data_IF_852347819546
#
_entry.id   IF_852347819546
#
_cell.length_a   1.000
_cell.length_b   1.000
_cell.length_c   1.000
_cell.angle_alpha   90.00
_cell.angle_beta   90.00
_cell.angle_gamma   90.00
#
_symmetry.space_group_name_H-M   'P 1'
#
loop_
_entity.id
_entity.type
_entity.pdbx_description
1 polymer ?
#
# COMPACT_ATOMS: atom_id res chain seq x y z
N UNK A 1 17.74 25.81 -30.02
CA UNK A 1 16.66 26.06 -31.10
C UNK A 1 15.78 26.86 -30.77
N UNK A 2 15.50 28.08 -31.07
CA UNK A 2 14.31 29.21 -30.94
C UNK A 2 13.13 28.72 -31.58
N UNK A 3 12.65 28.47 -31.32
CA UNK A 3 10.87 28.37 -32.12
C UNK A 3 10.62 29.82 -32.16
N UNK A 4 10.89 30.61 -33.34
CA UNK A 4 10.05 31.67 -33.98
C UNK A 4 8.68 32.15 -34.47
N UNK A 5 7.58 32.54 -33.16
CA UNK A 5 6.68 32.72 -33.66
C UNK A 5 6.41 34.34 -34.86
N UNK A 6 5.65 33.82 -35.80
CA UNK A 6 4.90 35.01 -36.00
C UNK A 6 3.52 35.48 -35.93
N UNK A 7 3.08 36.87 -36.33
CA UNK A 7 1.81 36.95 -36.17
C UNK A 7 1.26 36.74 -37.44
N UNK A 8 0.22 36.09 -37.57
CA UNK A 8 -0.83 35.61 -38.89
C UNK A 8 -1.20 36.53 -39.57
N UNK A 9 -1.42 37.81 -38.74
CA UNK A 9 -2.15 39.13 -39.43
C UNK A 9 -1.27 39.64 -39.98
N UNK A 10 0.11 39.82 -39.55
CA UNK A 10 1.16 41.22 -39.94
C UNK A 10 1.99 40.79 -40.30
N UNK A 11 2.78 39.62 -40.20
CA UNK A 11 3.65 38.81 -40.63
C UNK A 11 5.13 39.19 -39.49
N UNK A 12 4.94 40.04 -38.20
CA UNK A 12 5.79 40.94 -37.59
C UNK A 12 6.61 39.32 -36.51
N UNK A 13 7.72 39.49 -36.24
CA UNK A 13 8.56 38.22 -35.49
C UNK A 13 8.05 39.04 -33.79
N UNK A 14 6.84 37.95 -33.16
CA UNK A 14 6.67 38.06 -31.98
C UNK A 14 7.85 37.88 -31.01
N UNK A 15 8.89 38.95 -30.80
CA UNK A 15 10.07 39.22 -30.12
C UNK A 15 9.77 39.31 -28.40
N UNK A 16 8.53 39.57 -28.15
CA UNK A 16 8.44 39.56 -26.66
C UNK A 16 7.00 38.92 -25.92
N UNK A 17 6.71 38.62 -25.86
CA UNK A 17 5.36 37.77 -24.45
C UNK A 17 5.37 38.24 -23.50
N UNK A 18 4.71 39.54 -23.75
CA UNK A 18 4.62 40.38 -22.00
C UNK A 18 3.61 39.40 -21.62
N UNK A 19 3.70 38.87 -20.66
CA UNK A 19 2.52 38.09 -19.51
C UNK A 19 2.16 39.22 -18.73
N UNK A 20 1.72 39.95 -18.47
CA UNK A 20 1.13 40.81 -16.95
C UNK A 20 0.72 40.25 -16.44
N UNK A 21 1.04 39.04 -15.73
CA UNK A 21 0.46 38.61 -14.39
C UNK A 21 0.30 39.72 -13.05
N UNK A 22 -1.11 40.33 -13.52
CA UNK A 22 -1.84 41.33 -12.22
C UNK A 22 -2.10 40.04 -11.08
N UNK A 23 -1.90 40.69 -10.00
CA UNK A 23 -2.43 40.54 -8.70
C UNK A 23 -3.69 39.69 -8.46
N UNK A 24 -4.40 40.19 -9.85
CA UNK A 24 -6.03 39.53 -10.29
C UNK A 24 -5.97 38.34 -10.78
N UNK A 25 -5.15 38.07 -11.71
CA UNK A 25 -4.64 36.51 -12.34
C UNK A 25 -4.54 35.48 -10.62
N UNK A 26 -3.74 35.69 -9.67
CA UNK A 26 -3.27 35.44 -8.51
C UNK A 26 -4.71 34.92 -7.56
N UNK A 27 -5.60 35.51 -7.72
CA UNK A 27 -6.65 35.49 -7.07
C UNK A 27 -7.74 34.44 -7.43
N UNK A 28 -7.63 34.73 -9.04
CA UNK A 28 -8.61 33.25 -9.55
C UNK A 28 -7.65 32.04 -9.72
N UNK A 29 -6.56 32.15 -10.00
CA UNK A 29 -5.62 30.97 -10.06
C UNK A 29 -5.10 30.02 -8.50
N UNK A 30 -5.00 30.55 -7.45
CA UNK A 30 -4.80 29.78 -6.23
C UNK A 30 -5.83 29.03 -6.00
N UNK A 31 -7.10 29.63 -6.16
CA UNK A 31 -8.55 28.54 -5.67
C UNK A 31 -8.63 27.60 -6.93
N UNK A 32 -8.10 27.80 -7.82
CA UNK A 32 -8.53 26.71 -9.28
C UNK A 32 -7.42 25.40 -8.82
N UNK A 33 -6.33 26.24 -8.29
CA UNK A 33 -4.65 25.17 -7.77
C UNK A 33 -5.28 24.33 -6.81
N UNK A 34 -5.82 25.30 -5.40
CA UNK A 34 -6.61 24.57 -4.53
C UNK A 34 -7.25 23.38 -4.85
N UNK A 35 -8.71 23.73 -5.57
CA UNK A 35 -9.07 23.03 -5.92
C UNK A 35 -9.03 21.85 -6.52
N UNK A 36 -7.82 21.77 -7.62
CA UNK A 36 -7.50 20.83 -8.16
C UNK A 36 -6.15 20.07 -7.66
N UNK A 37 -5.67 20.78 -6.78
CA UNK A 37 -4.65 19.62 -5.70
C UNK A 37 -5.24 19.02 -4.10
N UNK A 38 -6.12 19.41 -3.75
CA UNK A 38 -7.02 19.30 -2.44
C UNK A 38 -7.06 17.34 -2.85
N UNK A 39 -7.82 16.92 -3.95
CA UNK A 39 -7.99 15.76 -3.99
C UNK A 39 -6.57 14.59 -3.88
N UNK A 40 -5.57 15.14 -4.42
CA UNK A 40 -4.10 15.10 -4.97
C UNK A 40 -3.90 15.01 -3.60
N UNK A 41 -3.66 16.14 -2.83
CA UNK A 41 -2.99 16.02 -1.63
C UNK A 41 -3.76 15.09 -0.46
N UNK A 42 -4.99 14.88 -0.72
CA UNK A 42 -5.82 14.06 0.42
C UNK A 42 -5.47 12.46 0.10
N UNK A 43 -4.92 11.95 -1.33
CA UNK A 43 -4.20 11.20 -1.44
C UNK A 43 -2.81 10.68 -0.88
N UNK A 44 -1.88 11.46 -0.74
CA UNK A 44 -0.75 11.53 -0.24
C UNK A 44 -0.70 11.82 1.28
N UNK A 45 -1.35 12.37 2.04
CA UNK A 45 -1.60 13.16 3.40
C UNK A 45 -2.09 11.82 4.18
N UNK A 46 -3.15 11.15 3.69
CA UNK A 46 -4.16 10.47 4.19
C UNK A 46 -3.72 9.07 3.82
N UNK A 47 -2.57 8.55 3.38
CA UNK A 47 -2.34 7.11 3.64
C UNK A 47 -2.52 6.31 4.58
N UNK A 48 -3.39 5.37 5.17
CA UNK A 48 -3.40 5.07 6.22
C UNK A 48 -2.26 3.78 6.67
N UNK A 49 -1.72 3.65 7.93
CA UNK A 49 -1.02 3.01 7.87
C UNK A 49 -1.09 1.17 8.36
N UNK A 50 -1.11 0.73 7.44
CA UNK A 50 -1.19 -0.94 7.17
C UNK A 50 -0.78 -1.58 8.51
N UNK A 51 0.48 -1.18 9.15
CA UNK A 51 1.11 -1.90 10.07
C UNK A 51 0.42 -1.28 11.93
N UNK A 52 -0.49 0.16 11.38
CA UNK A 52 -1.25 -0.05 12.79
C UNK A 52 -2.90 -0.08 12.90
N UNK A 53 -3.22 -0.27 11.95
CA UNK A 53 -4.63 -0.15 12.08
C UNK A 53 -4.98 -2.21 11.45
N UNK A 54 -4.20 -2.65 11.14
CA UNK A 54 -4.25 -4.04 10.77
C UNK A 54 -3.56 -4.80 12.25
N UNK A 55 -4.64 -5.71 12.93
CA UNK A 55 -3.73 -6.11 13.90
C UNK A 55 -4.08 -8.25 13.80
N UNK A 56 -2.86 -8.76 13.81
CA UNK A 56 -3.22 -10.17 13.68
C UNK A 56 -2.93 -10.84 15.08
N UNK A 57 -3.80 -11.80 15.85
CA UNK A 57 -4.33 -12.53 16.54
C UNK A 57 -4.61 -14.49 16.02
N UNK A 58 -4.08 -14.89 17.49
CA UNK A 58 -4.87 -16.53 16.85
C UNK A 58 -3.63 -17.15 16.03
N UNK A 59 -3.03 -16.90 15.99
CA UNK A 59 -1.81 -17.49 15.04
C UNK A 59 -1.45 -18.90 15.12
N UNK A 60 -1.75 -19.87 14.59
CA UNK A 60 -1.34 -21.61 14.89
C UNK A 60 -0.91 -22.33 13.63
N UNK A 61 -0.06 -22.95 13.80
CA UNK A 61 0.59 -23.67 12.69
C UNK A 61 0.01 -24.97 12.65
N UNK A 62 -0.29 -25.39 11.48
CA UNK A 62 -0.66 -26.80 11.36
C UNK A 62 0.18 -27.65 10.37
N UNK A 63 0.07 -28.71 10.42
CA UNK A 63 0.70 -29.89 9.31
C UNK A 63 -0.39 -30.29 8.91
N UNK A 64 -1.14 -30.34 7.42
CA UNK A 64 -1.81 -31.61 6.87
C UNK A 64 -1.58 -31.75 5.71
N UNK A 65 -1.43 -32.78 4.94
CA UNK A 65 -1.06 -33.42 3.84
C UNK A 65 -0.06 -33.23 3.04
N UNK A 66 1.39 -32.94 4.33
CA UNK A 66 2.41 -32.47 3.81
C UNK A 66 2.69 -31.19 3.45
N UNK A 67 1.63 -30.47 3.82
CA UNK A 67 2.05 -29.18 3.45
C UNK A 67 1.87 -28.22 5.19
N UNK A 68 2.33 -26.91 4.84
CA UNK A 68 2.41 -26.12 6.27
C UNK A 68 1.17 -25.38 6.39
N UNK A 69 0.47 -25.36 7.20
CA UNK A 69 -0.51 -24.41 6.85
C UNK A 69 -0.51 -23.51 8.14
N UNK A 70 -0.81 -22.06 7.71
CA UNK A 70 -0.77 -21.08 9.10
C UNK A 70 -1.70 -20.40 8.69
N UNK A 71 -2.97 -20.54 10.26
CA UNK A 71 -3.89 -20.28 9.98
C UNK A 71 -4.32 -18.93 11.61
N UNK A 72 -4.75 -17.99 11.18
CA UNK A 72 -4.92 -17.10 11.73
C UNK A 72 -6.66 -16.04 11.80
N UNK A 73 -6.45 -14.73 12.66
CA UNK A 73 -7.62 -14.27 12.47
C UNK A 73 -6.52 -12.58 12.07
N UNK A 74 -6.62 -11.86 11.65
CA UNK A 74 -6.69 -10.39 11.23
C UNK A 74 -7.70 -9.21 11.63
N UNK A 75 -7.25 -8.70 12.24
CA UNK A 75 -8.97 -7.43 13.20
C UNK A 75 -8.34 -6.00 12.14
N UNK A 76 -9.42 -5.04 11.45
CA UNK A 76 -9.18 -3.98 11.13
C UNK A 76 -9.72 -3.21 12.33
N UNK A 77 -8.53 -2.70 12.65
CA UNK A 77 -8.90 -1.48 13.98
C UNK A 77 -8.67 0.27 13.73
N UNK A 78 -8.18 0.26 12.40
CA UNK A 78 -8.39 1.57 11.91
C UNK A 78 -9.67 2.31 11.18
N UNK A 79 -9.43 2.61 10.23
CA UNK A 79 -10.27 3.83 9.63
C UNK A 79 -10.65 3.86 8.54
N UNK A 80 -9.60 2.65 7.47
CA UNK A 80 -9.67 2.87 6.21
C UNK A 80 -9.90 1.04 5.38
N UNK A 81 -10.71 0.68 4.74
CA UNK A 81 -10.96 -0.35 4.25
C UNK A 81 -9.91 -0.80 3.60
N UNK A 82 -8.94 -1.89 3.64
CA UNK A 82 -8.07 -2.60 3.08
C UNK A 82 -7.89 -3.49 1.77
N UNK A 83 -7.76 -3.41 0.78
CA UNK A 83 -7.36 -4.45 -0.06
C UNK A 83 -6.46 -4.95 -0.22
N UNK A 84 -6.36 -6.20 -1.27
CA UNK A 84 -4.55 -6.79 -1.53
C UNK A 84 -3.69 -6.94 -0.39
N UNK A 85 -4.65 -7.11 0.57
CA UNK A 85 -3.25 -7.57 2.23
C UNK A 85 -2.44 -8.70 1.52
N UNK A 86 -1.57 -8.42 1.70
CA UNK A 86 -0.35 -9.34 1.68
C UNK A 86 0.18 -9.90 3.18
N UNK A 87 0.12 -11.05 3.28
CA UNK A 87 0.45 -11.60 4.74
C UNK A 87 1.90 -12.59 4.62
N UNK A 88 2.85 -12.38 5.31
CA UNK A 88 4.19 -13.11 5.21
C UNK A 88 4.27 -14.01 6.35
N UNK A 89 4.85 -14.75 6.44
CA UNK A 89 5.16 -15.99 7.62
C UNK A 89 6.53 -16.38 7.28
N UNK A 90 7.55 -15.43 8.44
CA UNK A 90 8.76 -15.78 8.46
C UNK A 90 9.32 -16.88 9.77
N UNK A 91 10.21 -17.48 8.97
CA UNK A 91 11.06 -18.40 10.30
C UNK A 91 11.96 -18.35 10.44
N UNK A 92 12.42 -18.63 11.69
CA UNK A 92 13.77 -18.32 12.41
C UNK A 92 13.99 -19.68 12.86
N UNK A 93 15.03 -20.46 13.01
CA UNK A 93 15.83 -21.18 13.78
C UNK A 93 15.42 -20.98 15.39
N UNK A 94 16.25 -21.94 16.41
CA UNK A 94 16.36 -21.81 17.39
C UNK A 94 17.48 -19.82 18.57
N UNK A 95 18.12 -19.64 17.26
CA UNK A 95 19.66 -18.94 17.05
C UNK A 95 18.71 -17.75 16.77
N UNK A 96 17.43 -17.41 16.13
CA UNK A 96 17.26 -16.52 15.62
C UNK A 96 17.64 -16.03 13.99
N UNK A 97 18.58 -17.15 13.35
CA UNK A 97 18.80 -16.88 12.37
C UNK A 97 17.42 -17.57 10.92
N UNK A 98 17.45 -16.56 9.97
CA UNK A 98 16.08 -16.36 9.11
C UNK A 98 16.43 -17.51 8.20
N UNK A 99 15.56 -18.57 8.06
CA UNK A 99 15.48 -19.79 7.00
C UNK A 99 14.90 -19.92 6.14
N UNK A 100 13.49 -19.50 6.27
CA UNK A 100 12.64 -19.29 4.91
C UNK A 100 11.26 -18.22 5.61
N UNK A 101 10.83 -17.77 3.83
CA UNK A 101 9.24 -17.11 4.40
C UNK A 101 7.97 -18.15 3.19
N UNK A 102 7.37 -17.54 3.73
CA UNK A 102 5.88 -17.75 3.02
C UNK A 102 5.19 -16.81 2.76
N UNK A 103 4.43 -16.60 2.11
CA UNK A 103 3.81 -15.10 1.11
C UNK A 103 2.45 -15.64 0.90
N UNK A 104 1.09 -15.08 1.36
CA UNK A 104 -0.06 -15.40 0.89
C UNK A 104 -0.76 -13.83 0.62
N UNK A 105 -1.52 -13.73 -0.33
CA UNK A 105 -2.53 -12.63 0.01
C UNK A 105 -4.35 -12.91 -0.28
N UNK A 106 -4.60 -12.34 0.96
CA UNK A 106 -5.80 -12.25 1.65
C UNK A 106 -6.88 -11.93 -0.06
N UNK A 107 -7.78 -13.17 -0.09
CA UNK A 107 -8.99 -13.21 -1.18
C UNK A 107 -9.94 -12.48 -0.42
N UNK A 108 -9.88 -10.80 -0.64
CA UNK A 108 -10.99 -9.80 -0.35
C UNK A 108 -10.74 -8.96 0.38
N UNK A 109 -11.44 -7.82 1.18
CA UNK A 109 -11.45 -6.78 1.28
C UNK A 109 -10.94 -6.87 2.91
N UNK A 110 -10.68 -6.31 3.98
CA UNK A 110 -10.60 -6.07 5.44
C UNK A 110 -11.29 -5.06 5.75
N UNK A 111 -12.41 -4.51 5.57
CA UNK A 111 -13.24 -3.53 5.94
C UNK A 111 -13.47 -3.01 7.33
N UNK A 112 -13.23 -1.94 7.12
CA UNK A 112 -13.25 -1.59 9.28
C UNK A 112 -13.85 -1.52 9.77
N UNK A 113 -13.41 -1.96 10.90
CA UNK A 113 -13.60 -3.12 12.12
C UNK A 113 -14.34 -4.75 11.63
N UNK A 114 -13.82 -4.84 10.68
CA UNK A 114 -13.94 -6.43 10.23
C UNK A 114 -12.69 -7.22 10.84
N UNK A 115 -13.81 -8.90 10.61
CA UNK A 115 -12.40 -9.63 11.31
C UNK A 115 -12.74 -10.50 10.12
N UNK A 116 -10.97 -10.97 9.36
CA UNK A 116 -11.67 -11.89 8.40
C UNK A 116 -10.18 -13.32 8.98
N UNK A 117 -10.51 -14.55 8.50
CA UNK A 117 -9.62 -15.89 8.78
C UNK A 117 -8.42 -15.36 8.10
N UNK A 118 -7.56 -15.72 8.07
CA UNK A 118 -6.50 -15.99 6.55
C UNK A 118 -5.59 -17.72 6.84
N UNK A 119 -5.10 -17.55 6.06
CA UNK A 119 -4.54 -19.01 5.92
C UNK A 119 -3.53 -19.07 4.63
N UNK A 120 -1.81 -19.21 4.86
CA UNK A 120 -1.17 -19.19 4.35
C UNK A 120 -0.71 -20.78 3.97
N UNK A 121 -0.18 -20.91 2.67
CA UNK A 121 0.00 -22.65 2.42
C UNK A 121 1.31 -22.58 1.97
N UNK A 122 2.41 -23.17 2.66
CA UNK A 122 3.44 -23.73 2.41
C UNK A 122 3.60 -24.87 1.69
N UNK A 123 3.59 -25.17 0.26
CA UNK A 123 3.84 -26.75 -0.17
C UNK A 123 5.16 -27.10 0.30
N UNK A 124 4.94 -28.18 0.26
CA UNK A 124 6.46 -29.04 0.68
C UNK A 124 7.29 -27.86 1.70
N UNK A 125 7.28 -27.61 2.71
CA UNK A 125 8.13 -27.24 3.49
C UNK A 125 9.86 -27.79 3.93
N UNK A 126 10.43 -26.93 3.92
CA UNK A 126 11.81 -27.57 4.36
C UNK A 126 11.78 -28.24 5.70
N UNK A 127 12.43 -28.73 6.16
CA UNK A 127 12.61 -29.80 7.74
C UNK A 127 13.01 -28.56 8.53
N UNK A 128 13.86 -27.62 8.29
CA UNK A 128 13.87 -26.73 9.08
C UNK A 128 12.03 -25.58 9.94
N UNK A 129 11.25 -25.89 8.44
CA UNK A 129 10.31 -25.37 8.89
C UNK A 129 9.56 -25.85 9.74
N UNK A 130 9.19 -27.29 9.78
CA UNK A 130 8.51 -27.89 9.85
C UNK A 130 9.38 -28.15 12.09
N UNK A 131 9.91 -28.45 12.22
CA UNK A 131 10.94 -28.43 13.49
C UNK A 131 9.69 -27.37 14.52
N UNK A 132 9.48 -27.89 15.55
CA UNK A 132 8.13 -27.24 16.74
C UNK A 132 9.52 -26.01 17.47
N UNK A 133 10.69 -26.33 17.60
CA UNK A 133 11.89 -25.45 17.88
C UNK A 133 12.03 -24.02 17.24
N UNK A 134 10.88 -23.99 16.08
CA UNK A 134 11.19 -22.97 15.19
C UNK A 134 10.43 -21.49 15.60
N UNK A 135 11.13 -20.53 15.65
CA UNK A 135 9.95 -19.56 16.32
C UNK A 135 9.53 -18.63 14.42
N UNK A 136 8.32 -18.29 14.29
CA UNK A 136 7.30 -18.30 13.38
C UNK A 136 6.92 -16.91 13.72
N UNK A 137 7.29 -15.96 12.66
CA UNK A 137 6.48 -14.47 13.00
C UNK A 137 5.50 -14.40 11.84
N UNK A 138 4.28 -13.86 12.12
CA UNK A 138 3.46 -13.43 11.31
C UNK A 138 3.33 -11.77 10.80
N UNK A 139 3.69 -11.66 9.58
CA UNK A 139 3.39 -10.03 9.44
C UNK A 139 2.93 -9.63 8.08
N UNK A 140 2.48 -8.39 8.32
CA UNK A 140 1.86 -7.41 6.99
C UNK A 140 2.44 -6.50 6.18
N UNK A 141 3.08 -7.27 4.97
CA UNK A 141 3.82 -6.65 4.46
C UNK A 141 3.20 -5.90 3.29
N UNK A 142 2.15 -6.09 3.16
CA UNK A 142 1.75 -4.72 2.13
C UNK A 142 -0.09 -4.98 2.43
N UNK A 143 -0.32 -3.98 1.48
CA UNK A 143 -1.73 -3.41 1.34
C UNK A 143 -2.47 -2.49 0.35
N UNK A 144 -3.57 -1.94 -0.13
CA UNK A 144 -3.91 -0.92 -0.65
C UNK A 144 -5.29 -0.59 0.55
N UNK A 145 -5.23 0.94 0.66
CA UNK A 145 -6.59 1.69 1.70
C UNK A 145 -7.38 1.92 0.36
N UNK A 146 -8.20 1.44 0.51
CA UNK A 146 -9.68 1.88 -0.33
C UNK A 146 -10.10 3.43 0.46
N UNK A 147 -9.86 4.63 -0.61
CA UNK A 147 -9.99 6.32 -0.48
C UNK A 147 -11.92 6.73 0.26
N UNK A 148 -12.16 5.64 0.53
CA UNK A 148 -13.64 5.51 0.39
C UNK A 148 -14.00 4.53 1.37
#
# INVERSE_FOLDING_TARGET
MGVKLKCSNCGEDITTFNMSWGWRHLLIMVPILLIGFLPMARLFLFKGDISKELVISDVEKRFTGGNLEIVGLITNNGSHDWSAVALEAEFFDGSGVFLDEGQEYLRGNVSRGAKEHFKITIRNPREPMTSAENKMVVKISGGHASPF
#
